data_IF_832423551620
#
_entry.id   IF_832423551620
#
_cell.length_a   1.000
_cell.length_b   1.000
_cell.length_c   1.000
_cell.angle_alpha   90.00
_cell.angle_beta   90.00
_cell.angle_gamma   90.00
#
_symmetry.space_group_name_H-M   'P 1'
#
loop_
_entity.id
_entity.type
_entity.pdbx_description
1 polymer ?
#
# COMPACT_ATOMS: atom_id res chain seq x y z
N UNK A 1 -54.79 15.06 -41.18
CA UNK A 1 -54.23 16.11 -41.89
C UNK A 1 -52.16 15.43 -41.98
N UNK A 2 -52.12 14.99 -42.81
CA UNK A 2 -50.27 14.85 -42.94
C UNK A 2 -49.37 15.05 -42.04
N UNK A 3 -48.53 14.21 -41.35
CA UNK A 3 -47.10 13.59 -41.69
C UNK A 3 -46.21 14.41 -42.14
N UNK A 4 -44.83 14.10 -41.23
CA UNK A 4 -43.29 15.03 -41.32
C UNK A 4 -42.67 13.55 -40.93
N UNK A 5 -42.86 12.88 -41.64
CA UNK A 5 -41.70 11.22 -41.27
C UNK A 5 -40.71 12.21 -42.37
N UNK A 6 -39.36 11.84 -41.75
CA UNK A 6 -38.16 11.63 -42.76
C UNK A 6 -37.29 11.36 -42.32
N UNK A 7 -36.81 10.02 -42.13
CA UNK A 7 -35.66 9.20 -41.77
C UNK A 7 -34.78 9.17 -42.77
N UNK A 8 -33.11 9.70 -42.78
CA UNK A 8 -32.16 8.49 -43.77
C UNK A 8 -31.06 8.35 -42.45
N UNK A 9 -30.63 7.05 -42.38
CA UNK A 9 -29.74 7.09 -42.18
C UNK A 9 -28.32 6.47 -43.44
N UNK A 10 -27.23 7.57 -43.32
CA UNK A 10 -25.92 6.82 -44.03
C UNK A 10 -24.57 7.05 -43.01
N UNK A 11 -24.55 5.81 -42.23
CA UNK A 11 -23.44 4.73 -42.81
C UNK A 11 -22.48 5.36 -43.17
N UNK A 12 -21.20 6.00 -42.84
CA UNK A 12 -19.89 5.85 -42.38
C UNK A 12 -19.31 5.06 -41.56
N UNK A 13 -18.98 4.30 -42.15
CA UNK A 13 -17.80 3.22 -41.33
C UNK A 13 -16.85 4.10 -42.04
N UNK A 14 -15.92 4.23 -41.22
CA UNK A 14 -14.54 4.65 -41.52
C UNK A 14 -13.45 4.27 -40.97
N UNK A 15 -13.50 3.02 -40.90
CA UNK A 15 -11.80 2.42 -40.50
C UNK A 15 -11.04 3.22 -40.91
N UNK A 16 -10.06 3.36 -39.38
CA UNK A 16 -8.62 3.90 -40.02
C UNK A 16 -7.63 3.17 -38.92
N UNK A 17 -7.10 2.48 -39.33
CA UNK A 17 -6.17 1.71 -38.72
C UNK A 17 -4.89 2.64 -38.32
N UNK A 18 -4.62 2.75 -37.07
CA UNK A 18 -3.55 3.35 -36.64
C UNK A 18 -2.67 3.40 -35.72
N UNK A 19 -1.46 2.17 -35.83
CA UNK A 19 -0.19 2.03 -35.27
C UNK A 19 -0.70 1.37 -33.56
N UNK A 20 -0.10 -0.23 -33.85
CA UNK A 20 -0.14 -0.95 -32.71
C UNK A 20 1.13 -0.34 -31.87
N UNK A 21 1.20 -0.24 -30.83
CA UNK A 21 2.55 0.38 -29.49
C UNK A 21 2.92 -0.99 -29.15
N UNK A 22 3.95 -1.67 -29.83
CA UNK A 22 4.31 -2.73 -29.13
C UNK A 22 4.97 -2.17 -27.62
N UNK A 23 4.39 -2.65 -26.80
CA UNK A 23 4.39 -2.86 -25.31
C UNK A 23 5.62 -3.38 -25.59
N UNK A 24 7.13 -3.19 -25.65
CA UNK A 24 8.29 -4.21 -25.09
C UNK A 24 7.88 -4.02 -23.10
N UNK A 25 7.26 -5.00 -22.88
CA UNK A 25 7.24 -6.02 -21.85
C UNK A 25 8.99 -6.43 -21.77
N UNK A 26 9.91 -6.00 -21.51
CA UNK A 26 10.98 -6.42 -21.11
C UNK A 26 10.94 -7.17 -19.77
N UNK A 27 10.89 -8.62 -20.33
CA UNK A 27 10.75 -9.21 -18.83
C UNK A 27 12.23 -9.51 -18.27
N UNK A 28 12.50 -9.23 -17.05
CA UNK A 28 14.13 -9.31 -16.89
C UNK A 28 14.36 -10.68 -16.06
N UNK A 29 13.75 -11.40 -16.73
CA UNK A 29 14.44 -13.18 -16.63
C UNK A 29 15.53 -12.97 -16.64
N UNK A 30 16.37 -12.37 -16.03
CA UNK A 30 18.09 -12.73 -16.49
C UNK A 30 18.04 -13.89 -15.25
N UNK A 31 19.12 -14.43 -15.11
CA UNK A 31 19.38 -16.03 -14.24
C UNK A 31 20.06 -14.75 -13.11
N UNK A 32 19.69 -14.27 -12.13
CA UNK A 32 20.15 -13.63 -11.00
C UNK A 32 20.47 -14.63 -9.98
N UNK A 33 21.86 -14.83 -9.85
CA UNK A 33 22.77 -15.69 -8.79
C UNK A 33 22.38 -15.04 -7.18
N UNK A 34 21.83 -15.94 -7.38
CA UNK A 34 20.95 -15.71 -5.63
C UNK A 34 22.07 -15.22 -4.73
N UNK A 35 21.80 -14.07 -4.15
CA UNK A 35 22.03 -12.85 -2.95
C UNK A 35 21.38 -11.98 -3.18
N UNK A 36 19.67 -12.35 -3.06
CA UNK A 36 18.59 -11.70 -2.59
C UNK A 36 18.26 -12.17 -1.27
N UNK A 37 18.62 -11.61 0.01
CA UNK A 37 18.03 -11.66 0.42
C UNK A 37 15.94 -12.26 0.76
N UNK A 38 16.36 -13.66 1.69
CA UNK A 38 15.03 -14.17 1.22
C UNK A 38 14.37 -13.81 2.11
N UNK A 39 13.85 -12.09 1.94
CA UNK A 39 12.11 -11.58 2.92
C UNK A 39 11.06 -11.81 2.02
N UNK A 40 10.09 -12.18 2.19
CA UNK A 40 8.77 -12.38 1.85
C UNK A 40 8.87 -11.54 1.09
N UNK A 41 8.37 -11.80 -0.48
CA UNK A 41 7.62 -10.20 -1.02
C UNK A 41 6.36 -9.44 -0.71
N UNK A 42 5.81 -9.95 0.38
CA UNK A 42 4.98 -9.37 1.13
C UNK A 42 5.22 -9.34 2.90
N UNK A 43 5.93 -8.54 3.05
CA UNK A 43 6.36 -8.45 5.00
C UNK A 43 5.41 -7.09 5.13
N UNK A 44 3.98 -8.13 6.16
CA UNK A 44 3.46 -7.12 6.19
C UNK A 44 3.24 -6.38 8.07
N UNK A 45 2.98 -5.30 8.29
CA UNK A 45 2.84 -5.50 9.87
C UNK A 45 1.31 -4.50 10.42
N UNK A 46 0.56 -4.91 11.01
CA UNK A 46 -0.48 -4.09 11.25
C UNK A 46 -0.48 -3.50 12.39
N UNK A 47 -0.71 -2.16 12.82
CA UNK A 47 -0.72 -1.59 13.77
C UNK A 47 -2.60 -1.30 13.99
N UNK A 48 -2.76 -1.96 15.26
CA UNK A 48 -4.02 -1.73 15.60
C UNK A 48 -4.33 -1.30 17.54
N UNK A 49 -4.94 -0.33 17.45
CA UNK A 49 -5.76 0.30 18.34
C UNK A 49 -6.72 -0.42 19.31
N UNK A 50 -6.87 -0.48 19.72
CA UNK A 50 -8.48 -1.25 21.29
C UNK A 50 -9.22 -0.46 21.31
N UNK A 51 -10.06 -0.22 21.26
CA UNK A 51 -10.93 1.13 21.67
C UNK A 51 -11.62 1.03 23.32
N UNK A 52 -11.70 -0.11 23.65
CA UNK A 52 -12.16 -0.58 25.05
C UNK A 52 -10.35 -0.40 26.07
N UNK A 53 -8.99 -0.31 24.95
CA UNK A 53 -7.52 -0.40 25.69
C UNK A 53 -7.33 0.64 25.90
N UNK A 54 -6.10 1.10 26.47
CA UNK A 54 -5.50 1.97 26.53
C UNK A 54 -4.13 2.19 25.27
N UNK A 55 -4.15 1.32 24.56
CA UNK A 55 -2.98 0.42 23.78
C UNK A 55 -2.68 0.03 22.27
N UNK A 56 -1.50 -0.07 21.94
CA UNK A 56 -1.50 0.26 20.33
C UNK A 56 -0.74 -0.96 20.37
N UNK A 57 -1.14 -1.82 19.24
CA UNK A 57 -0.33 -3.26 19.24
C UNK A 57 0.37 -3.39 18.07
N UNK A 58 1.62 -3.69 17.88
CA UNK A 58 1.91 -3.98 16.40
C UNK A 58 2.21 -5.57 16.52
N UNK A 59 1.70 -6.17 14.96
CA UNK A 59 1.36 -7.70 14.74
C UNK A 59 2.06 -7.72 13.65
N UNK A 60 3.20 -9.18 13.75
CA UNK A 60 3.48 -9.60 12.70
C UNK A 60 1.95 -10.32 11.79
N UNK A 61 1.54 -9.54 10.40
CA UNK A 61 0.47 -10.49 9.92
C UNK A 61 0.96 -11.83 9.13
N UNK A 62 2.31 -12.37 8.97
CA UNK A 62 2.65 -13.31 8.30
C UNK A 62 2.65 -14.76 9.61
N UNK A 63 2.64 -14.44 10.96
CA UNK A 63 2.76 -15.29 11.75
C UNK A 63 1.32 -15.20 12.98
N UNK A 64 1.03 -13.97 12.51
CA UNK A 64 -0.41 -13.39 13.33
C UNK A 64 0.13 -13.22 15.20
N UNK A 65 1.18 -13.08 15.20
CA UNK A 65 1.47 -12.81 16.73
C UNK A 65 1.84 -11.29 16.92
N UNK A 66 1.43 -10.91 18.19
CA UNK A 66 2.05 -9.48 18.61
C UNK A 66 3.84 -9.64 19.10
N UNK A 67 4.03 -8.90 17.95
CA UNK A 67 5.43 -8.40 18.09
C UNK A 67 6.03 -7.16 19.54
N UNK A 68 5.17 -6.16 19.51
CA UNK A 68 5.21 -5.11 20.19
C UNK A 68 3.57 -4.88 20.96
N UNK A 69 3.36 -3.73 22.14
CA UNK A 69 2.77 -3.27 22.59
C UNK A 69 3.34 -1.77 23.38
N UNK A 70 1.88 -0.72 23.07
CA UNK A 70 2.86 0.44 23.39
C UNK A 70 1.25 0.80 24.15
N UNK A 71 1.85 1.22 25.32
CA UNK A 71 0.81 1.93 26.63
C UNK A 71 0.92 3.15 26.53
N UNK A 72 -0.45 3.65 26.40
CA UNK A 72 -1.07 5.37 26.84
C UNK A 72 -1.69 5.25 28.30
N UNK A 73 -1.64 6.82 28.88
CA UNK A 73 -1.96 7.33 29.50
C UNK A 73 -3.31 7.18 29.45
N UNK A 74 -3.89 8.05 28.28
CA UNK A 74 -4.86 7.92 28.12
C UNK A 74 -5.37 7.29 26.58
N UNK A 75 -6.20 7.48 25.86
CA UNK A 75 -6.93 6.47 24.55
C UNK A 75 -6.27 7.08 23.50
N UNK A 76 -5.92 6.17 22.69
CA UNK A 76 -5.52 6.91 21.31
C UNK A 76 -7.31 6.88 20.39
N UNK A 77 -7.22 7.93 20.31
CA UNK A 77 -8.86 7.76 19.12
C UNK A 77 -8.63 7.31 17.98
N UNK A 78 -7.40 7.65 17.18
CA UNK A 78 -7.37 7.41 15.84
C UNK A 78 -6.10 6.68 15.05
N UNK A 79 -5.80 6.23 14.60
CA UNK A 79 -4.33 5.66 13.97
C UNK A 79 -4.52 6.01 12.32
N UNK A 80 -3.49 6.51 12.09
CA UNK A 80 -3.05 6.63 10.71
C UNK A 80 -2.33 6.32 10.09
N UNK A 81 -2.01 5.30 8.64
CA UNK A 81 -0.86 5.11 8.25
C UNK A 81 0.38 6.65 7.77
N UNK A 82 1.61 6.57 7.43
CA UNK A 82 1.98 7.32 7.03
C UNK A 82 2.04 6.75 5.54
N UNK A 83 2.66 7.81 4.99
CA UNK A 83 2.80 7.47 3.15
C UNK A 83 3.52 6.59 2.63
N UNK A 84 4.68 6.64 3.07
CA UNK A 84 5.72 5.49 3.20
C UNK A 84 5.31 4.19 4.10
N UNK A 85 4.36 3.93 4.71
CA UNK A 85 3.57 2.65 5.60
C UNK A 85 4.50 2.10 6.60
N UNK A 86 6.04 2.93 6.84
CA UNK A 86 6.60 2.55 7.94
C UNK A 86 5.86 2.86 9.12
N UNK A 87 5.72 3.92 8.77
CA UNK A 87 5.01 4.70 10.70
C UNK A 87 3.24 4.76 10.19
N UNK A 88 2.68 4.46 11.89
CA UNK A 88 1.78 4.91 12.23
C UNK A 88 1.79 6.03 13.05
N UNK A 89 0.76 6.66 13.01
CA UNK A 89 0.49 8.23 13.68
C UNK A 89 -0.84 7.65 15.08
N UNK A 90 -0.32 7.71 15.88
CA UNK A 90 -1.92 7.75 16.87
C UNK A 90 -2.31 9.12 17.95
N UNK A 91 -3.55 9.18 17.33
CA UNK A 91 -3.67 10.51 17.69
C UNK A 91 -4.35 10.87 18.86
N UNK A 92 -4.23 11.28 20.12
CA UNK A 92 -4.08 11.13 21.42
C UNK A 92 -4.78 11.88 21.89
N UNK A 93 -6.21 12.47 21.93
CA UNK A 93 -6.72 13.71 22.26
C UNK A 93 -6.66 14.37 23.51
N UNK A 94 -6.84 13.37 25.16
CA UNK A 94 -7.09 14.01 26.10
C UNK A 94 -5.12 14.19 26.27
N UNK A 95 -4.30 13.68 25.65
CA UNK A 95 -3.04 13.78 26.04
C UNK A 95 -2.76 15.31 25.34
N UNK A 96 -2.99 15.91 24.18
CA UNK A 96 -2.79 16.95 23.50
C UNK A 96 -1.39 16.46 22.59
N UNK A 97 -1.56 15.14 21.97
CA UNK A 97 -0.34 14.56 21.61
C UNK A 97 -0.65 13.90 20.37
N UNK A 98 0.24 13.65 19.43
CA UNK A 98 0.45 12.39 18.50
C UNK A 98 1.47 12.08 18.89
N UNK A 99 1.39 10.35 18.91
CA UNK A 99 2.78 9.62 18.80
C UNK A 99 2.94 8.96 17.62
N UNK A 100 4.14 8.93 17.40
CA UNK A 100 4.65 8.54 16.25
C UNK A 100 5.25 6.96 16.56
N UNK A 101 4.57 5.66 15.35
CA UNK A 101 4.61 4.22 15.91
C UNK A 101 5.94 3.93 14.74
N UNK A 102 6.74 3.62 14.89
CA UNK A 102 7.46 2.84 13.50
C UNK A 102 7.13 1.15 13.70
N UNK A 103 6.77 1.03 12.43
CA UNK A 103 6.17 -0.51 12.09
C UNK A 103 7.93 -1.29 12.02
N UNK A 104 8.17 -0.70 11.65
CA UNK A 104 9.90 -1.81 11.69
C UNK A 104 9.76 -2.49 10.00
N UNK A 105 9.23 -2.11 9.24
CA UNK A 105 8.87 -2.15 7.61
C UNK A 105 9.78 -0.93 6.79
N UNK A 106 10.81 -0.66 6.28
CA UNK A 106 10.80 0.67 5.42
C UNK A 106 11.39 -0.07 3.93
N UNK A 107 11.29 0.54 2.96
CA UNK A 107 11.50 0.46 1.81
C UNK A 107 12.63 1.15 1.23
N UNK A 108 13.90 0.98 0.75
CA UNK A 108 14.87 1.83 0.27
C UNK A 108 15.00 1.39 -1.28
N UNK A 109 15.08 2.71 -2.20
CA UNK A 109 15.45 2.62 -3.68
C UNK A 109 16.95 2.77 -3.88
N UNK A 110 17.86 1.80 -4.04
CA UNK A 110 18.94 2.00 -4.43
C UNK A 110 19.49 1.20 -5.67
N UNK A 111 20.25 1.61 -6.78
CA UNK A 111 20.71 1.51 -8.04
C UNK A 111 19.35 0.89 -8.82
N UNK A 112 18.37 1.66 -8.71
CA UNK A 112 17.32 1.36 -9.52
C UNK A 112 16.33 0.09 -8.93
N UNK A 113 16.70 -0.59 -7.84
CA UNK A 113 15.99 -1.42 -7.58
C UNK A 113 15.21 -1.13 -6.41
N UNK A 114 14.09 -1.16 -5.74
CA UNK A 114 13.17 -1.38 -4.63
C UNK A 114 13.37 -2.37 -3.88
N UNK A 115 13.85 -2.49 -2.34
CA UNK A 115 14.39 -3.01 -1.59
C UNK A 115 13.60 -2.90 -0.37
N UNK A 116 13.14 -3.91 0.04
CA UNK A 116 12.32 -4.28 1.57
C UNK A 116 13.22 -4.40 2.70
N UNK A 117 13.33 -3.85 3.40
CA UNK A 117 13.96 -3.65 4.88
C UNK A 117 12.92 -4.27 6.23
N UNK A 118 12.82 -4.99 6.83
CA UNK A 118 12.57 -5.37 8.21
C UNK A 118 13.25 -5.06 9.73
N UNK A 119 12.96 -4.62 10.32
CA UNK A 119 13.74 -4.48 11.73
C UNK A 119 13.36 -5.70 12.82
N UNK A 120 14.53 -6.34 13.24
CA UNK A 120 14.09 -7.45 13.92
C UNK A 120 14.43 -7.00 15.32
N UNK A 121 13.05 -8.08 15.92
CA UNK A 121 13.11 -7.57 17.28
C UNK A 121 14.20 -7.92 18.56
#
# INVERSE_FOLDING_TARGET
MLNGRTRRRYAHALVLAGLTLLAGCKDPSGPGTGTGNNLPDNLRRLVVSDHSSRSVRVVDLDKGTVMETFSFRERPLELFAGGSQRYAYAVVREANAVYVIDGGIWEETSGGELLLHMQQP
#
